data_IF_698569034501
#
_entry.id   IF_698569034501
#
_cell.length_a   1.000
_cell.length_b   1.000
_cell.length_c   1.000
_cell.angle_alpha   90.00
_cell.angle_beta   90.00
_cell.angle_gamma   90.00
#
_symmetry.space_group_name_H-M   'P 1'
#
loop_
_entity.id
_entity.type
_entity.pdbx_description
1 polymer ?
#
# COMPACT_ATOMS: atom_id res chain seq x y z
N UNK A 1 -53.87 7.33 66.19
CA UNK A 1 -53.60 8.22 65.80
C UNK A 1 -51.98 7.72 64.73
N UNK A 2 -52.11 7.95 63.57
CA UNK A 2 -50.85 7.44 62.77
C UNK A 2 -51.05 8.37 61.39
N UNK A 3 -50.05 9.32 61.43
CA UNK A 3 -49.62 10.02 60.55
C UNK A 3 -48.86 8.92 59.47
N UNK A 4 -49.12 8.78 58.43
CA UNK A 4 -48.49 8.41 57.47
C UNK A 4 -47.77 9.60 56.46
N UNK A 5 -46.50 9.97 56.56
CA UNK A 5 -45.75 10.29 55.36
C UNK A 5 -45.36 9.35 54.23
N UNK A 6 -46.28 10.00 53.09
CA UNK A 6 -45.68 9.44 51.63
C UNK A 6 -44.43 10.09 51.31
N UNK A 7 -43.87 10.06 50.91
CA UNK A 7 -42.49 10.28 50.24
C UNK A 7 -42.63 9.80 48.92
N UNK A 8 -42.54 10.95 48.27
CA UNK A 8 -42.96 10.31 46.63
C UNK A 8 -41.02 10.64 46.28
N UNK A 9 -40.65 9.80 45.70
CA UNK A 9 -39.43 9.81 45.06
C UNK A 9 -39.61 10.28 43.28
N UNK A 10 -39.56 11.34 43.13
CA UNK A 10 -39.67 11.80 42.05
C UNK A 10 -38.12 11.19 41.26
N UNK A 11 -38.15 9.98 40.63
CA UNK A 11 -37.34 9.93 39.39
C UNK A 11 -36.84 10.98 38.58
N UNK A 12 -36.33 12.02 38.27
CA UNK A 12 -36.01 12.69 37.15
C UNK A 12 -35.13 11.97 36.03
N UNK A 13 -35.57 10.87 35.18
CA UNK A 13 -35.36 10.61 34.31
C UNK A 13 -34.92 11.48 33.37
N UNK A 14 -33.04 11.76 33.64
CA UNK A 14 -32.74 12.07 31.92
C UNK A 14 -32.68 11.71 30.90
N UNK A 15 -33.58 12.40 30.09
CA UNK A 15 -34.03 12.14 28.77
C UNK A 15 -32.64 12.67 27.99
N UNK A 16 -31.82 11.99 28.03
CA UNK A 16 -30.63 12.01 26.82
C UNK A 16 -31.17 12.67 25.85
N UNK A 17 -31.62 13.40 25.55
CA UNK A 17 -31.70 14.57 24.43
C UNK A 17 -30.80 13.99 23.28
N UNK A 18 -31.02 12.69 22.21
CA UNK A 18 -30.51 11.99 21.10
C UNK A 18 -30.62 12.94 20.03
N UNK A 19 -29.89 14.26 19.96
CA UNK A 19 -29.51 15.00 18.82
C UNK A 19 -29.31 13.87 17.38
N UNK A 20 -30.36 14.04 16.45
CA UNK A 20 -30.08 13.38 15.01
C UNK A 20 -28.90 13.94 14.95
N UNK A 21 -27.90 13.35 14.85
CA UNK A 21 -26.06 13.82 14.38
C UNK A 21 -26.63 13.82 12.76
N UNK A 22 -27.09 14.82 11.95
CA UNK A 22 -27.14 14.72 10.71
C UNK A 22 -25.64 14.74 9.79
N UNK A 23 -25.07 13.74 9.79
CA UNK A 23 -23.25 13.43 9.31
C UNK A 23 -23.69 14.07 8.23
N UNK A 24 -22.90 15.03 7.48
CA UNK A 24 -22.43 15.04 6.16
C UNK A 24 -21.58 14.11 5.55
N UNK A 25 -21.48 12.86 5.08
CA UNK A 25 -20.57 11.65 4.57
C UNK A 25 -20.26 12.21 3.03
N UNK A 26 -18.50 12.16 3.09
CA UNK A 26 -18.26 11.81 2.07
C UNK A 26 -17.57 10.50 1.58
N UNK A 27 -17.42 10.20 0.23
CA UNK A 27 -16.81 8.57 0.05
C UNK A 27 -15.94 9.11 -1.22
N UNK A 28 -14.77 8.43 -0.87
CA UNK A 28 -13.43 8.23 -2.33
C UNK A 28 -13.26 6.68 -2.42
N UNK A 29 -12.48 6.64 -3.60
CA UNK A 29 -12.05 5.66 -3.92
C UNK A 29 -10.54 6.58 -4.38
N UNK A 30 -9.48 5.54 -3.52
CA UNK A 30 -7.70 6.00 -3.49
C UNK A 30 -7.73 4.59 -4.48
N UNK A 31 -8.12 3.73 -4.96
CA UNK A 31 -7.44 3.21 -6.09
C UNK A 31 -8.16 3.80 -7.05
N UNK A 32 -8.92 4.63 -7.37
CA UNK A 32 -10.21 5.45 -8.69
C UNK A 32 -8.86 6.78 -8.60
N UNK A 33 -8.00 7.33 -7.84
CA UNK A 33 -7.18 8.56 -7.19
C UNK A 33 -5.87 8.16 -7.65
N UNK A 34 -5.28 6.79 -7.78
CA UNK A 34 -4.28 6.37 -8.18
C UNK A 34 -4.14 5.98 -9.79
N UNK A 35 -5.42 5.64 -10.61
CA UNK A 35 -5.38 5.46 -11.51
C UNK A 35 -5.16 6.21 -12.37
N UNK A 36 -6.56 7.99 -11.91
CA UNK A 36 -6.57 8.54 -12.58
C UNK A 36 -6.15 10.03 -12.46
N UNK A 37 -5.01 10.18 -11.15
CA UNK A 37 -4.06 11.13 -11.36
C UNK A 37 -3.25 11.20 -12.22
N UNK A 38 -2.58 12.72 -11.96
CA UNK A 38 -0.93 12.78 -12.97
C UNK A 38 0.02 12.22 -11.71
N UNK A 39 -0.39 12.14 -10.76
CA UNK A 39 1.06 11.80 -9.64
C UNK A 39 0.60 10.34 -9.27
N UNK A 40 -0.49 9.57 -9.25
CA UNK A 40 -0.79 8.34 -9.22
C UNK A 40 -0.39 7.53 -10.42
N UNK A 41 -0.26 8.25 -11.60
CA UNK A 41 0.58 7.39 -12.73
C UNK A 41 2.04 7.53 -12.34
N UNK A 42 2.50 8.35 -11.80
CA UNK A 42 3.93 8.66 -12.17
C UNK A 42 4.37 7.95 -11.26
N UNK A 43 3.31 7.42 -9.89
CA UNK A 43 3.90 6.49 -8.80
C UNK A 43 3.99 4.61 -9.55
N UNK A 44 3.05 5.09 -10.49
CA UNK A 44 2.59 3.66 -10.80
C UNK A 44 3.72 3.17 -11.88
N UNK A 45 4.26 4.27 -12.63
CA UNK A 45 5.19 4.23 -13.55
C UNK A 45 6.47 3.93 -12.40
N UNK A 46 6.97 4.53 -11.32
CA UNK A 46 8.12 4.74 -11.27
C UNK A 46 8.36 3.28 -9.81
N UNK A 47 7.33 2.88 -9.67
CA UNK A 47 7.27 1.45 -8.94
C UNK A 47 7.35 0.30 -10.01
N UNK A 48 7.18 0.44 -11.37
CA UNK A 48 7.13 -0.14 -12.20
C UNK A 48 8.59 -0.28 -12.90
N UNK A 49 9.17 0.58 -13.11
CA UNK A 49 10.64 0.57 -13.31
C UNK A 49 11.45 0.24 -12.33
N UNK A 50 10.86 0.40 -10.85
CA UNK A 50 11.87 0.11 -9.85
C UNK A 50 11.99 -1.38 -9.86
N UNK A 51 11.05 -2.13 -10.18
CA UNK A 51 10.54 -3.44 -10.11
C UNK A 51 11.54 -4.37 -11.28
N UNK A 52 10.91 -3.31 -12.39
CA UNK A 52 12.07 -3.98 -13.70
C UNK A 52 13.34 -3.64 -12.97
N UNK A 53 13.61 -2.90 -13.06
CA UNK A 53 15.62 -2.71 -12.43
C UNK A 53 16.13 -3.79 -11.54
N UNK A 54 15.41 -4.05 -10.64
CA UNK A 54 15.80 -5.15 -9.84
C UNK A 54 15.47 -6.95 -10.18
N UNK A 55 14.57 -6.77 -10.91
CA UNK A 55 14.32 -7.90 -11.77
C UNK A 55 15.23 -8.10 -12.85
N UNK A 56 16.04 -7.53 -13.49
CA UNK A 56 17.09 -6.84 -14.50
C UNK A 56 18.29 -7.81 -13.75
N UNK A 57 18.62 -7.42 -12.40
CA UNK A 57 20.10 -7.15 -11.86
C UNK A 57 19.69 -8.87 -11.30
N UNK A 58 18.92 -9.25 -11.39
CA UNK A 58 18.89 -11.04 -10.50
C UNK A 58 18.72 -11.94 -12.31
N UNK A 59 18.63 -11.49 -13.48
CA UNK A 59 18.70 -11.91 -14.56
C UNK A 59 19.92 -11.74 -15.11
N UNK A 60 20.64 -10.67 -14.57
CA UNK A 60 22.06 -10.43 -14.86
C UNK A 60 22.85 -12.09 -13.45
N UNK A 61 22.35 -12.10 -12.66
CA UNK A 61 23.27 -13.12 -11.64
C UNK A 61 22.70 -14.48 -12.37
N UNK A 62 21.83 -14.50 -12.84
CA UNK A 62 21.24 -16.16 -12.91
C UNK A 62 21.82 -16.50 -14.76
N UNK A 63 21.95 -15.82 -15.10
CA UNK A 63 22.65 -16.04 -16.22
C UNK A 63 24.66 -15.90 -16.27
N UNK A 64 24.88 -15.12 -15.14
CA UNK A 64 26.30 -16.03 -14.77
C UNK A 64 26.30 -17.18 -13.99
N UNK A 65 25.58 -17.25 -13.36
CA UNK A 65 25.43 -18.94 -12.49
C UNK A 65 25.04 -19.96 -14.06
N UNK A 66 24.04 -20.00 -14.72
CA UNK A 66 24.25 -20.78 -15.69
C UNK A 66 25.60 -20.97 -16.56
N UNK A 67 26.09 -19.50 -16.85
CA UNK A 67 27.36 -19.86 -17.60
C UNK A 67 28.75 -20.68 -16.49
N UNK A 68 28.50 -20.24 -15.79
CA UNK A 68 29.74 -20.77 -14.25
C UNK A 68 29.34 -22.59 -14.52
N UNK A 69 28.10 -23.11 -14.74
CA UNK A 69 27.71 -24.22 -14.45
C UNK A 69 28.11 -25.08 -16.06
N UNK A 70 27.71 -23.81 -17.22
CA UNK A 70 28.12 -24.65 -18.14
C UNK A 70 29.79 -24.64 -18.55
N UNK A 71 30.20 -23.96 -18.27
CA UNK A 71 31.77 -24.05 -18.22
C UNK A 71 32.63 -25.06 -17.82
N UNK A 72 31.44 -25.29 -16.46
CA UNK A 72 31.81 -26.36 -15.46
C UNK A 72 31.86 -27.39 -16.52
N UNK A 73 30.64 -27.45 -16.79
CA UNK A 73 30.59 -29.32 -17.93
C UNK A 73 31.19 -29.23 -18.86
N UNK A 74 31.10 -28.11 -19.56
CA UNK A 74 32.63 -28.08 -20.49
C UNK A 74 33.64 -28.64 -20.72
N UNK A 75 34.54 -28.03 -19.12
CA UNK A 75 36.04 -28.28 -18.80
C UNK A 75 35.81 -29.52 -18.16
N UNK A 76 34.73 -30.23 -17.27
CA UNK A 76 34.85 -31.34 -16.34
C UNK A 76 35.66 -32.47 -17.06
N UNK A 77 36.25 -32.94 -17.98
CA UNK A 77 36.96 -34.22 -18.48
C UNK A 77 38.17 -33.64 -18.28
N UNK A 78 38.39 -32.50 -18.49
CA UNK A 78 40.00 -31.76 -18.30
C UNK A 78 40.50 -31.51 -16.88
N UNK A 79 39.56 -31.37 -16.24
CA UNK A 79 39.81 -30.58 -14.78
C UNK A 79 40.52 -31.70 -13.89
N UNK A 80 41.57 -31.30 -13.05
CA UNK A 80 42.12 -32.19 -12.03
C UNK A 80 41.12 -32.24 -11.30
N UNK A 81 40.79 -33.69 -9.92
CA UNK A 81 39.74 -33.89 -9.05
C UNK A 81 40.01 -32.70 -7.77
N UNK A 82 40.88 -32.14 -7.62
CA UNK A 82 41.51 -30.65 -7.05
C UNK A 82 40.17 -29.43 -7.26
N UNK A 83 40.57 -29.66 -8.72
CA UNK A 83 40.02 -28.41 -9.24
C UNK A 83 38.59 -28.17 -9.61
N UNK A 84 38.11 -29.54 -9.75
CA UNK A 84 36.64 -29.93 -9.77
C UNK A 84 35.54 -29.63 -8.29
N UNK A 85 36.16 -29.85 -7.07
CA UNK A 85 36.35 -29.82 -5.94
C UNK A 85 36.17 -28.00 -5.87
N UNK A 86 37.36 -27.21 -6.00
CA UNK A 86 37.00 -26.19 -5.94
C UNK A 86 36.11 -25.06 -7.07
N UNK A 87 35.75 -25.54 -8.03
CA UNK A 87 35.07 -25.12 -8.66
C UNK A 87 33.13 -25.45 -8.41
N UNK A 88 33.53 -26.52 -8.10
CA UNK A 88 32.16 -26.92 -6.98
C UNK A 88 31.34 -25.90 -6.12
N UNK A 89 32.56 -25.65 -5.33
CA UNK A 89 32.62 -24.48 -4.20
C UNK A 89 32.28 -23.22 -4.27
N UNK A 90 33.16 -22.80 -5.08
CA UNK A 90 32.70 -21.56 -5.96
C UNK A 90 31.39 -21.39 -6.52
N UNK A 91 30.83 -21.96 -7.19
CA UNK A 91 29.17 -22.49 -7.97
C UNK A 91 28.00 -22.68 -6.42
N UNK A 92 28.69 -23.34 -5.50
CA UNK A 92 27.90 -23.27 -4.78
C UNK A 92 27.99 -21.44 -3.34
N UNK A 93 29.06 -21.50 -3.02
CA UNK A 93 28.77 -19.96 -2.67
C UNK A 93 28.42 -18.74 -3.63
N UNK A 94 28.49 -18.80 -4.98
CA UNK A 94 28.11 -18.03 -5.93
C UNK A 94 26.49 -18.19 -5.81
N UNK A 95 25.82 -19.65 -5.59
CA UNK A 95 24.26 -19.68 -5.72
C UNK A 95 23.90 -19.14 -4.43
N UNK A 96 24.70 -19.29 -2.99
CA UNK A 96 23.99 -18.68 -1.85
C UNK A 96 23.55 -17.32 -1.79
N UNK A 97 24.52 -16.43 -2.41
CA UNK A 97 25.42 -15.14 -2.56
C UNK A 97 23.57 -15.04 -3.45
N UNK A 98 23.18 -15.59 -4.22
CA UNK A 98 22.31 -15.22 -5.21
C UNK A 98 20.86 -15.30 -4.84
N UNK A 99 20.91 -16.42 -3.62
CA UNK A 99 19.52 -16.04 -2.90
C UNK A 99 19.75 -15.45 -2.09
N UNK A 100 20.50 -15.42 -1.49
CA UNK A 100 20.29 -14.08 -0.09
C UNK A 100 20.02 -12.29 -0.97
N UNK A 101 20.69 -12.03 -2.05
CA UNK A 101 20.57 -11.05 -3.15
C UNK A 101 18.79 -11.22 -3.74
N UNK A 102 18.27 -12.17 -4.10
CA UNK A 102 16.94 -12.26 -4.08
C UNK A 102 16.17 -12.20 -3.37
N UNK A 103 16.22 -12.31 -2.19
CA UNK A 103 15.77 -11.79 -1.07
C UNK A 103 16.01 -10.92 -0.59
N UNK A 104 16.89 -9.74 -0.63
CA UNK A 104 17.11 -8.24 -0.52
C UNK A 104 16.66 -8.02 -1.55
N UNK A 105 16.84 -8.42 -2.84
CA UNK A 105 15.92 -7.21 -4.13
C UNK A 105 14.28 -7.50 -3.99
N UNK A 106 13.64 -8.81 -3.64
CA UNK A 106 12.42 -8.64 -2.89
C UNK A 106 12.00 -7.87 -2.07
N UNK A 107 12.62 -7.68 -0.47
CA UNK A 107 12.34 -7.39 0.57
C UNK A 107 12.58 -5.65 -0.28
N UNK A 108 13.30 -4.85 -0.69
CA UNK A 108 13.66 -3.80 -1.19
C UNK A 108 12.46 -3.23 -1.85
N UNK A 109 11.83 -4.07 -3.15
CA UNK A 109 10.91 -3.83 -3.92
C UNK A 109 9.54 -3.96 -2.88
N UNK A 110 9.10 -4.58 -2.12
CA UNK A 110 7.99 -4.20 -1.09
C UNK A 110 8.30 -3.04 -0.57
N UNK A 111 9.27 -3.19 0.58
CA UNK A 111 9.45 -1.64 1.29
C UNK A 111 8.86 -0.70 0.57
N UNK A 112 9.52 -0.20 -0.97
CA UNK A 112 9.56 0.77 -2.21
C UNK A 112 8.03 0.49 -2.34
N UNK A 113 7.30 -0.24 -2.61
CA UNK A 113 6.33 -0.23 -2.73
C UNK A 113 5.11 0.16 -1.64
N UNK A 114 5.73 0.15 -0.36
CA UNK A 114 5.09 0.63 0.83
C UNK A 114 5.29 2.29 0.82
N UNK A 115 6.31 2.54 0.90
CA UNK A 115 6.72 4.17 1.08
C UNK A 115 6.05 4.97 0.36
N UNK A 116 5.88 4.44 -0.89
CA UNK A 116 5.62 5.31 -2.68
C UNK A 116 3.82 5.49 -2.19
N UNK A 117 3.36 4.36 -1.84
CA UNK A 117 2.20 4.39 -1.88
C UNK A 117 1.54 4.82 -0.45
N UNK A 118 2.18 4.78 0.83
CA UNK A 118 2.06 5.43 1.81
C UNK A 118 2.18 6.81 2.05
N UNK A 119 3.34 7.46 1.24
CA UNK A 119 3.16 8.88 1.04
C UNK A 119 2.04 9.46 -0.34
N UNK A 120 1.54 8.61 -1.12
CA UNK A 120 0.25 8.71 -1.99
C UNK A 120 -0.77 8.98 -1.28
N UNK A 121 -0.71 8.29 -0.28
CA UNK A 121 -2.15 8.15 0.38
C UNK A 121 -2.17 9.25 1.50
N UNK A 122 -0.84 10.07 2.29
CA UNK A 122 -0.61 11.44 3.44
C UNK A 122 -1.60 12.43 1.72
N UNK A 123 -0.43 12.03 0.72
CA UNK A 123 -1.83 13.45 -0.28
C UNK A 123 -2.92 13.53 -0.15
N UNK A 124 -3.69 12.21 -0.52
CA UNK A 124 -5.00 12.04 -0.71
C UNK A 124 -5.51 12.17 0.68
N UNK A 125 -5.11 12.29 1.71
CA UNK A 125 -5.96 12.83 2.95
C UNK A 125 -5.82 14.54 3.15
N UNK A 126 -4.21 14.82 2.46
CA UNK A 126 -4.77 16.28 2.52
C UNK A 126 -5.37 16.71 1.45
N UNK A 127 -5.49 16.48 0.41
CA UNK A 127 -6.77 17.09 -0.55
C UNK A 127 -8.11 16.62 -0.47
N UNK A 128 -8.38 15.08 0.43
CA UNK A 128 -9.48 14.78 0.57
C UNK A 128 -10.37 15.81 1.92
N UNK A 129 -9.61 16.14 2.82
CA UNK A 129 -10.11 16.98 3.77
C UNK A 129 -10.17 18.52 3.44
N UNK A 130 -9.15 18.95 2.22
CA UNK A 130 -9.49 20.42 1.64
C UNK A 130 -11.02 20.27 0.74
N UNK A 131 -11.00 19.43 0.30
CA UNK A 131 -12.40 19.27 -0.59
C UNK A 131 -13.43 19.00 0.67
N UNK A 132 -13.61 18.35 1.53
CA UNK A 132 -14.31 18.25 2.17
C UNK A 132 -15.47 19.09 3.24
N UNK A 133 -13.51 19.91 3.59
CA UNK A 133 -14.27 21.45 4.39
C UNK A 133 -15.05 22.45 3.15
N UNK A 134 -14.18 22.34 2.19
CA UNK A 134 -15.52 23.03 0.79
C UNK A 134 -16.98 22.78 0.78
N UNK A 135 -16.72 21.25 0.51
CA UNK A 135 -18.00 20.30 0.83
C UNK A 135 -18.98 20.77 1.78
N UNK A 136 -18.41 21.14 3.10
CA UNK A 136 -19.25 21.22 4.41
C UNK A 136 -19.45 19.49 5.23
N UNK A 137 -18.39 18.86 4.48
CA UNK A 137 -18.51 17.29 5.20
C UNK A 137 -17.54 16.94 6.28
N UNK A 138 -18.25 16.34 6.86
CA UNK A 138 -18.25 16.15 8.20
C UNK A 138 -17.08 14.74 8.54
N UNK A 139 -17.18 13.84 7.44
CA UNK A 139 -16.27 12.82 7.44
C UNK A 139 -16.46 12.02 6.13
N UNK A 140 -15.06 11.96 5.51
CA UNK A 140 -14.96 10.96 4.46
C UNK A 140 -14.24 9.60 4.83
N UNK A 141 -15.14 8.63 4.02
CA UNK A 141 -14.83 6.86 3.99
C UNK A 141 -14.37 6.32 2.61
N UNK A 142 -13.02 5.91 3.18
CA UNK A 142 -12.76 5.12 1.51
C UNK A 142 -13.41 3.99 1.30
N UNK A 143 -14.30 3.57 -0.20
CA UNK A 143 -14.86 2.63 -0.51
C UNK A 143 -13.45 1.57 -1.54
N UNK A 144 -12.11 1.98 -1.65
CA UNK A 144 -11.40 1.06 -2.40
C UNK A 144 -11.81 -0.48 -1.66
N UNK A 145 -11.21 -1.66 -2.63
CA UNK A 145 -11.72 -2.68 -2.25
C UNK A 145 -10.67 -3.28 -0.81
N UNK A 146 -10.64 -3.53 0.48
CA UNK A 146 -10.76 -3.90 1.09
C UNK A 146 -11.01 -2.92 2.70
N UNK A 147 -11.50 -1.83 2.34
CA UNK A 147 -11.83 -0.25 2.98
C UNK A 147 -13.23 -0.79 3.97
N UNK A 148 -13.08 -0.29 4.38
CA UNK A 148 -14.35 -0.30 5.54
C UNK A 148 -15.61 0.00 4.94
N UNK A 149 -16.10 0.46 3.62
CA UNK A 149 -17.40 1.19 3.12
C UNK A 149 -17.65 -0.07 2.14
N UNK A 150 -18.71 -0.67 2.97
CA UNK A 150 -19.72 -2.10 2.22
C UNK A 150 -20.67 -1.43 0.82
N UNK A 151 -21.75 -0.36 1.42
CA UNK A 151 -22.25 0.12 0.85
C UNK A 151 -22.24 1.70 0.69
N UNK A 152 -22.65 2.63 -0.38
CA UNK A 152 -22.75 3.96 -0.27
C UNK A 152 -23.93 4.22 -1.54
N UNK A 153 -24.80 5.52 -1.37
CA UNK A 153 -25.53 6.39 -2.42
C UNK A 153 -24.50 6.92 -3.56
N UNK A 154 -24.41 7.20 -4.73
CA UNK A 154 -23.47 7.08 -5.57
C UNK A 154 -23.62 8.95 -5.38
N UNK A 155 -24.43 9.70 -4.64
CA UNK A 155 -24.40 11.05 -4.86
C UNK A 155 -23.29 11.16 -3.36
N UNK A 156 -22.75 10.23 -2.76
CA UNK A 156 -21.86 10.51 -1.80
C UNK A 156 -20.25 10.55 -2.06
N UNK A 157 -19.96 10.07 -3.64
CA UNK A 157 -19.20 9.72 -3.88
C UNK A 157 -18.57 10.85 -4.36
N UNK A 158 -17.26 11.81 -3.93
CA UNK A 158 -17.04 12.81 -3.71
C UNK A 158 -15.11 12.58 -4.81
N UNK A 159 -14.83 11.47 -5.33
CA UNK A 159 -13.60 10.78 -5.78
C UNK A 159 -13.25 11.78 -7.06
N UNK A 160 -14.21 12.06 -8.10
CA UNK A 160 -14.24 13.45 -9.11
C UNK A 160 -13.81 14.52 -8.55
N UNK A 161 -14.18 15.27 -7.40
CA UNK A 161 -13.80 16.74 -6.73
C UNK A 161 -12.35 16.45 -5.87
N UNK A 162 -12.20 15.19 -5.67
CA UNK A 162 -10.86 15.11 -5.17
C UNK A 162 -10.00 14.83 -6.23
N UNK A 163 -9.95 14.36 -7.24
CA UNK A 163 -9.17 14.01 -8.16
C UNK A 163 -8.93 15.32 -9.30
N UNK A 164 -9.87 16.41 -9.21
CA UNK A 164 -9.61 17.48 -9.98
C UNK A 164 -8.96 18.31 -9.25
N UNK A 165 -8.70 18.75 -7.73
CA UNK A 165 -8.13 19.50 -6.88
C UNK A 165 -6.85 18.81 -6.55
N UNK A 166 -6.42 17.66 -6.59
CA UNK A 166 -5.23 16.47 -6.53
C UNK A 166 -3.96 17.02 -7.66
N UNK A 167 -5.01 16.95 -9.11
CA UNK A 167 -4.23 17.11 -9.98
C UNK A 167 -3.94 18.65 -10.07
N UNK A 168 -4.83 19.89 -9.71
CA UNK A 168 -4.37 21.15 -9.79
C UNK A 168 -3.22 21.38 -8.59
N UNK A 169 -2.89 20.76 -7.57
CA UNK A 169 -1.61 20.90 -6.78
C UNK A 169 -0.80 20.18 -6.90
N UNK A 170 -1.03 18.67 -7.91
CA UNK A 170 0.47 17.96 -8.02
C UNK A 170 0.28 17.60 -9.01
N UNK A 171 0.64 18.20 -10.30
CA UNK A 171 0.56 17.97 -11.50
C UNK A 171 1.35 17.28 -12.54
#
# INVERSE_FOLDING_TARGET
>A
MSAIVAIMLALSGCAGSGGKIDAKIGVINSQRLLNETGAGKKVKENLTAFSKNRQALMELEEKELRRMEEDFVKQSSVLSPGAKRDREEQFRQRMQGYQHKASELNREVQEKQKDVLEGFRDKIEIIAAKVAKRLGLQVVVDKSKGGPTVYHEEGLDISGPVIEEFNREYP
#
